data_IF_426059187074
#
_entry.id   IF_426059187074
#
_cell.length_a   1.000
_cell.length_b   1.000
_cell.length_c   1.000
_cell.angle_alpha   90.00
_cell.angle_beta   90.00
_cell.angle_gamma   90.00
#
_symmetry.space_group_name_H-M   'P 1'
#
loop_
_entity.id
_entity.type
_entity.pdbx_description
1 polymer ?
#
# COMPACT_ATOMS: atom_id res chain seq x y z
N UNK A 1 1.47 -6.38 -6.56
CA UNK A 1 0.91 -7.52 -7.73
C UNK A 1 2.35 -9.12 -7.59
N UNK A 2 1.33 -10.10 -6.99
CA UNK A 2 1.88 -11.16 -6.94
C UNK A 2 3.00 -11.70 -7.82
N UNK A 3 3.68 -12.27 -7.20
CA UNK A 3 5.04 -13.19 -8.09
C UNK A 3 4.86 -14.76 -8.09
N UNK A 4 4.67 -14.81 -9.05
CA UNK A 4 5.08 -16.40 -9.49
C UNK A 4 5.75 -17.15 -9.32
N UNK A 5 5.56 -17.92 -8.19
CA UNK A 5 6.58 -18.91 -7.51
C UNK A 5 6.53 -20.24 -8.48
N UNK A 6 7.70 -21.09 -8.36
CA UNK A 6 7.58 -22.59 -8.77
C UNK A 6 6.00 -23.18 -8.82
N UNK A 7 5.93 -24.27 -9.56
CA UNK A 7 4.68 -24.89 -9.57
C UNK A 7 3.31 -24.08 -9.48
N UNK A 8 3.61 -22.79 -10.29
CA UNK A 8 2.22 -21.80 -10.31
C UNK A 8 1.60 -21.61 -8.82
N UNK A 9 2.61 -21.46 -7.52
CA UNK A 9 2.19 -20.85 -6.08
C UNK A 9 2.42 -18.81 -6.86
N UNK A 10 1.73 -18.87 -5.77
CA UNK A 10 1.62 -17.01 -6.15
C UNK A 10 2.49 -16.58 -4.71
N UNK A 11 3.46 -16.02 -5.23
CA UNK A 11 4.09 -15.05 -4.02
C UNK A 11 3.75 -14.02 -3.07
N UNK A 12 2.45 -13.85 -2.21
CA UNK A 12 2.07 -12.34 -1.48
C UNK A 12 2.70 -11.73 -1.94
N UNK A 13 2.51 -9.91 -1.92
CA UNK A 13 2.94 -8.68 -1.87
C UNK A 13 3.69 -8.39 -0.43
N UNK A 14 5.05 -8.13 -0.58
CA UNK A 14 5.54 -7.85 0.52
C UNK A 14 4.78 -6.71 1.40
N UNK A 15 3.93 -5.86 0.08
CA UNK A 15 3.07 -4.61 0.84
C UNK A 15 1.79 -4.80 0.69
N UNK A 16 1.24 -5.03 1.54
CA UNK A 16 -0.62 -4.80 1.91
C UNK A 16 -1.15 -4.41 1.10
N UNK A 17 -2.32 -4.89 0.60
CA UNK A 17 -3.21 -4.27 -0.14
C UNK A 17 -3.82 -2.63 0.53
N UNK A 18 -3.98 -1.67 0.04
CA UNK A 18 -4.14 -0.35 -0.01
C UNK A 18 -5.89 -0.03 -0.60
N UNK A 19 -7.08 -0.43 -0.10
CA UNK A 19 -8.41 -0.78 -0.91
C UNK A 19 -8.69 1.28 -0.83
N UNK A 20 -9.37 1.07 -1.90
CA UNK A 20 -10.23 2.61 -1.89
C UNK A 20 -8.86 3.65 -1.47
N UNK A 21 -7.91 3.78 -1.91
CA UNK A 21 -7.04 5.00 -1.33
C UNK A 21 -7.17 6.20 -1.87
N UNK A 22 -6.90 7.47 -0.84
CA UNK A 22 -7.25 8.73 -0.79
C UNK A 22 -5.72 9.86 -1.06
N UNK A 23 -5.52 10.30 -1.60
CA UNK A 23 -4.69 11.22 -1.17
C UNK A 23 -4.87 12.18 0.34
N UNK A 24 -4.39 12.27 1.22
CA UNK A 24 -4.69 12.94 2.53
C UNK A 24 -3.77 14.28 2.33
N UNK A 25 -2.43 14.10 2.10
CA UNK A 25 -2.08 15.35 1.59
C UNK A 25 -0.43 15.33 1.05
N UNK A 26 -0.29 16.02 0.04
CA UNK A 26 1.06 16.27 -0.73
C UNK A 26 1.96 17.60 -0.34
N UNK A 27 3.51 16.80 -0.53
CA UNK A 27 4.25 17.99 -0.35
C UNK A 27 5.46 17.27 -1.65
N UNK A 28 5.46 18.40 -2.66
CA UNK A 28 6.82 17.80 -3.16
C UNK A 28 7.93 17.50 -2.81
N UNK A 29 8.46 18.57 -2.38
CA UNK A 29 9.54 17.96 -1.62
C UNK A 29 10.12 17.37 -0.47
N UNK A 30 9.21 16.92 -0.19
CA UNK A 30 9.07 15.74 1.14
C UNK A 30 8.22 14.23 1.02
N UNK A 31 7.53 14.16 0.42
CA UNK A 31 6.54 13.43 0.18
C UNK A 31 5.24 13.49 -0.02
N UNK A 32 3.90 12.35 0.68
CA UNK A 32 2.93 12.36 0.30
C UNK A 32 2.90 11.44 1.38
N UNK A 33 0.88 11.46 2.20
CA UNK A 33 0.08 10.59 2.48
C UNK A 33 -0.92 10.46 1.93
N UNK A 34 -0.78 8.80 1.78
CA UNK A 34 -2.17 8.16 0.93
C UNK A 34 -2.51 7.16 1.94
N UNK A 35 -4.10 7.26 2.44
CA UNK A 35 -4.93 6.59 3.42
C UNK A 35 -5.90 5.59 2.44
N UNK A 36 -6.40 4.89 3.36
CA UNK A 36 -6.99 3.67 2.76
C UNK A 36 -7.45 2.35 3.67
N UNK A 37 -7.85 1.56 3.09
CA UNK A 37 -8.40 0.09 4.23
C UNK A 37 -7.73 -0.92 3.88
N UNK A 38 -7.21 -1.81 4.55
CA UNK A 38 -7.50 -3.60 4.28
C UNK A 38 -8.60 -4.35 4.95
N UNK A 39 -9.19 -5.10 4.15
CA UNK A 39 -10.13 -5.91 4.63
C UNK A 39 -9.51 -7.20 5.08
N UNK A 40 -9.83 -7.34 6.89
CA UNK A 40 -9.26 -9.25 7.16
C UNK A 40 -10.41 -9.72 7.68
N UNK A 41 -10.80 -10.88 7.07
CA UNK A 41 -11.83 -11.37 7.74
C UNK A 41 -13.42 -10.86 7.09
N UNK A 42 -13.62 -10.07 6.95
CA UNK A 42 -14.68 -9.30 6.50
C UNK A 42 -14.80 -8.29 7.87
N UNK A 43 -13.18 -7.80 8.23
CA UNK A 43 -13.27 -6.46 8.89
C UNK A 43 -12.33 -5.88 8.32
N UNK A 44 -12.43 -4.04 8.48
CA UNK A 44 -11.80 -3.04 8.09
C UNK A 44 -11.17 -2.84 8.80
N UNK A 45 -9.58 -2.59 8.53
CA UNK A 45 -8.86 -2.10 9.00
C UNK A 45 -8.30 -0.77 8.42
N UNK A 46 -8.30 -0.11 8.65
CA UNK A 46 -7.59 1.82 8.12
C UNK A 46 -6.08 1.57 8.51
N UNK A 47 -5.27 2.47 7.11
CA UNK A 47 -3.97 2.67 7.42
C UNK A 47 -3.97 3.88 6.61
N UNK A 48 -2.63 4.41 7.10
CA UNK A 48 -2.06 5.38 6.55
C UNK A 48 -0.64 5.44 6.29
N UNK A 49 0.33 5.78 4.47
CA UNK A 49 0.90 5.33 4.56
C UNK A 49 1.70 6.61 4.16
N UNK A 50 2.64 6.94 4.61
CA UNK A 50 3.90 7.95 4.08
C UNK A 50 4.89 7.52 3.14
N UNK A 51 4.94 8.13 1.97
CA UNK A 51 5.84 7.87 0.94
C UNK A 51 6.49 9.01 0.71
N UNK A 52 8.16 8.72 1.14
CA UNK A 52 8.82 9.60 1.15
C UNK A 52 9.75 9.91 -0.36
N UNK A 53 10.45 10.70 -0.80
CA UNK A 53 11.52 11.08 -1.50
C UNK A 53 12.94 11.19 -0.92
N UNK A 54 13.27 9.59 -1.90
CA UNK A 54 14.53 9.35 -1.51
C UNK A 54 15.79 9.50 -2.07
N UNK A 55 15.62 10.62 -3.42
CA UNK A 55 16.50 10.91 -3.35
C UNK A 55 15.58 12.21 -4.81
N UNK A 56 15.72 13.52 -4.62
CA UNK A 56 15.38 14.63 -5.33
C UNK A 56 16.57 14.73 -6.43
#
# INVERSE_FOLDING_TARGET
>A
MDALAKFGATVPSAIPDLLEPQLLTFASDRGMMVVGFEEIAGVRYYQGWWMQWVNE
#
